data_IF_302149911362
#
_entry.id   IF_302149911362
#
_cell.length_a   1.000
_cell.length_b   1.000
_cell.length_c   1.000
_cell.angle_alpha   90.00
_cell.angle_beta   90.00
_cell.angle_gamma   90.00
#
_symmetry.space_group_name_H-M   'P 1'
#
loop_
_entity.id
_entity.type
_entity.pdbx_description
1 polymer ?
#
# COMPACT_ATOMS: atom_id res chain seq x y z
N UNK A 1 90.28 -11.43 -19.49
CA UNK A 1 89.45 -11.92 -20.57
C UNK A 1 87.64 -12.27 -19.85
N UNK A 2 87.03 -11.31 -20.68
CA UNK A 2 85.62 -11.79 -21.33
C UNK A 2 84.50 -12.26 -19.74
N UNK A 3 82.83 -11.84 -19.52
CA UNK A 3 82.32 -11.23 -20.36
C UNK A 3 80.76 -11.26 -19.26
N UNK A 4 79.74 -10.65 -19.76
CA UNK A 4 78.55 -10.04 -19.05
C UNK A 4 77.37 -11.43 -19.38
N UNK A 5 76.53 -11.71 -18.27
CA UNK A 5 75.29 -12.43 -18.82
C UNK A 5 74.39 -12.11 -18.01
N UNK A 6 73.44 -11.32 -17.99
CA UNK A 6 72.07 -11.11 -17.52
C UNK A 6 71.08 -12.34 -16.74
N UNK A 7 70.32 -12.10 -15.89
CA UNK A 7 68.72 -12.58 -15.77
C UNK A 7 68.05 -13.28 -14.96
N UNK A 8 67.15 -13.11 -14.50
CA UNK A 8 66.06 -14.23 -13.82
C UNK A 8 66.04 -15.50 -13.30
N UNK A 9 65.36 -15.40 -12.18
CA UNK A 9 64.28 -16.46 -11.27
C UNK A 9 64.31 -16.83 -10.32
N UNK A 10 63.22 -16.49 -9.65
CA UNK A 10 62.17 -17.26 -8.20
C UNK A 10 63.04 -18.48 -7.47
N UNK A 11 63.27 -17.93 -6.00
CA UNK A 11 62.87 -19.02 -5.11
C UNK A 11 62.36 -18.78 -3.95
N UNK A 12 61.22 -18.50 -3.90
CA UNK A 12 60.53 -18.75 -2.08
C UNK A 12 61.36 -18.34 -1.04
N UNK A 13 60.63 -17.23 0.07
CA UNK A 13 60.72 -17.80 1.07
C UNK A 13 59.29 -16.65 1.88
N UNK A 14 58.33 -17.45 2.41
CA UNK A 14 56.90 -16.96 2.74
C UNK A 14 57.31 -15.92 4.08
N UNK A 15 57.04 -14.85 4.07
CA UNK A 15 57.30 -14.15 5.36
C UNK A 15 56.06 -14.09 6.41
N UNK A 16 55.21 -14.68 6.85
CA UNK A 16 54.05 -14.28 7.45
C UNK A 16 54.68 -13.89 8.40
N UNK A 17 54.42 -11.89 8.19
CA UNK A 17 54.11 -11.16 8.77
C UNK A 17 53.71 -9.35 8.98
N UNK A 18 52.60 -9.47 7.61
CA UNK A 18 52.18 -8.28 7.51
C UNK A 18 50.57 -8.34 7.87
N UNK A 19 49.78 -8.97 8.31
CA UNK A 19 48.54 -9.46 8.41
C UNK A 19 48.05 -8.41 9.92
N UNK A 20 48.98 -8.75 11.09
CA UNK A 20 49.12 -8.35 12.01
C UNK A 20 48.77 -6.68 12.32
N UNK A 21 50.03 -6.17 11.23
CA UNK A 21 49.97 -4.94 11.72
C UNK A 21 48.77 -4.07 11.01
N UNK A 22 48.07 -4.50 9.98
CA UNK A 22 46.79 -3.95 9.45
C UNK A 22 45.97 -3.85 10.36
N UNK A 23 45.65 -5.10 11.34
CA UNK A 23 44.87 -4.66 12.27
C UNK A 23 44.71 -3.81 13.64
N UNK A 24 45.89 -3.13 13.74
CA UNK A 24 46.36 -1.55 14.27
C UNK A 24 45.49 -0.29 13.26
N UNK A 25 44.56 -0.69 12.59
CA UNK A 25 43.50 0.61 11.93
C UNK A 25 42.35 0.50 12.46
N UNK A 26 42.24 1.50 13.68
CA UNK A 26 41.11 2.03 14.30
C UNK A 26 39.96 0.99 13.82
N UNK A 27 38.98 0.52 14.82
CA UNK A 27 38.21 0.07 14.86
C UNK A 27 37.00 0.67 14.12
N UNK A 28 37.00 1.98 14.16
CA UNK A 28 35.83 2.63 13.80
C UNK A 28 36.12 2.70 12.05
N UNK A 29 37.12 3.24 11.61
CA UNK A 29 37.83 2.65 10.34
C UNK A 29 37.71 1.10 9.69
N UNK A 30 37.69 0.21 10.65
CA UNK A 30 37.00 -1.27 9.73
C UNK A 30 35.52 -1.64 10.32
N UNK A 31 34.82 -0.94 11.13
CA UNK A 31 33.19 -0.70 11.39
C UNK A 31 32.49 -0.04 10.20
N UNK A 32 33.69 1.32 9.90
CA UNK A 32 33.43 1.99 8.69
C UNK A 32 33.65 1.38 6.78
N UNK A 33 34.55 0.83 6.93
CA UNK A 33 34.80 -0.61 5.65
C UNK A 33 33.76 -1.43 5.61
N UNK A 34 33.28 -2.29 6.68
CA UNK A 34 31.81 -3.15 6.74
C UNK A 34 30.90 -2.31 6.78
N UNK A 35 30.59 -1.09 7.22
CA UNK A 35 29.55 -0.24 6.80
C UNK A 35 29.33 0.49 5.22
N UNK A 36 30.40 0.30 4.63
CA UNK A 36 30.84 0.29 3.09
C UNK A 36 30.54 -0.88 2.60
N UNK A 37 30.58 -2.37 2.90
CA UNK A 37 30.56 -3.22 2.24
C UNK A 37 29.02 -3.52 2.88
N UNK A 38 28.29 -3.13 3.54
CA UNK A 38 26.98 -3.66 3.57
C UNK A 38 26.18 -2.66 2.41
N UNK A 39 25.17 -3.70 1.68
CA UNK A 39 24.67 -2.93 1.04
C UNK A 39 23.60 -2.27 0.90
N UNK A 40 23.89 -1.01 0.57
CA UNK A 40 23.03 0.23 0.88
C UNK A 40 21.61 -0.32 1.30
N UNK A 41 21.19 0.41 3.01
CA UNK A 41 19.54 -0.10 3.20
C UNK A 41 18.73 -0.23 2.51
N UNK A 42 17.88 -0.83 1.96
CA UNK A 42 16.60 -0.32 1.13
C UNK A 42 16.27 1.14 1.51
N UNK A 43 15.89 1.60 0.53
CA UNK A 43 15.45 3.42 0.78
C UNK A 43 14.09 3.03 1.03
N UNK A 44 13.05 2.37 1.12
CA UNK A 44 11.92 2.20 1.90
C UNK A 44 11.87 0.69 1.87
N UNK A 45 10.65 0.31 2.81
CA UNK A 45 10.11 -0.60 3.30
C UNK A 45 9.40 -1.31 2.56
N UNK A 46 8.81 -2.12 1.74
CA UNK A 46 8.07 -2.72 0.96
C UNK A 46 6.46 -2.81 2.01
N UNK A 47 5.85 -1.68 1.10
CA UNK A 47 4.11 -1.21 1.83
C UNK A 47 3.46 -2.30 1.56
N UNK A 48 3.18 -2.85 0.24
CA UNK A 48 2.40 -3.62 -0.18
C UNK A 48 1.52 -2.95 -1.14
N UNK A 49 1.39 -1.34 -1.93
CA UNK A 49 0.40 -0.61 -2.20
C UNK A 49 1.28 -0.67 -3.90
N UNK A 50 2.19 -1.41 -4.13
CA UNK A 50 2.56 -1.85 -5.58
C UNK A 50 2.85 -2.82 -6.09
N UNK A 51 3.23 -3.47 -6.94
CA UNK A 51 3.94 -5.02 -7.64
C UNK A 51 4.90 -4.85 -6.96
N UNK A 52 5.14 -5.94 -6.41
CA UNK A 52 6.62 -6.52 -5.67
C UNK A 52 8.19 -6.31 -7.01
N UNK A 53 7.66 -7.02 -8.08
CA UNK A 53 8.83 -6.51 -9.05
C UNK A 53 8.85 -4.88 -9.38
N UNK A 54 8.18 -3.99 -9.04
CA UNK A 54 8.22 -2.30 -9.29
C UNK A 54 9.23 -2.06 -7.83
N UNK A 55 8.75 -2.39 -6.63
CA UNK A 55 10.03 -2.16 -5.68
C UNK A 55 10.95 -2.64 -5.13
N UNK A 56 11.24 -4.24 -6.07
CA UNK A 56 12.40 -4.91 -6.52
C UNK A 56 13.34 -3.93 -7.55
N UNK A 57 12.55 -3.24 -8.55
CA UNK A 57 13.14 -2.70 -9.73
C UNK A 57 13.66 -1.42 -9.71
N UNK A 58 13.06 -0.38 -8.30
CA UNK A 58 13.20 0.64 -7.55
C UNK A 58 14.38 0.53 -6.34
N UNK A 59 14.77 -0.94 -6.34
CA UNK A 59 15.92 -1.12 -5.36
C UNK A 59 16.85 -1.93 -5.94
N UNK A 60 17.01 -2.45 -7.17
CA UNK A 60 17.72 -3.27 -8.48
C UNK A 60 19.26 -3.55 -7.37
N UNK A 61 20.02 -2.26 -7.37
CA UNK A 61 21.49 -2.18 -6.60
C UNK A 61 20.99 -2.97 -5.18
N UNK A 62 20.63 -2.80 -4.71
CA UNK A 62 20.20 -3.80 -3.49
C UNK A 62 19.83 -5.22 -3.64
N UNK A 63 19.01 -5.47 -4.36
CA UNK A 63 18.54 -6.70 -4.82
C UNK A 63 19.71 -7.48 -5.75
N UNK A 64 20.37 -6.92 -6.43
CA UNK A 64 22.03 -7.22 -7.20
C UNK A 64 22.79 -7.91 -6.33
N UNK A 65 23.01 -6.43 -5.45
CA UNK A 65 23.81 -6.90 -4.15
C UNK A 65 23.83 -8.74 -3.53
N UNK A 66 22.79 -8.63 -3.03
CA UNK A 66 22.19 -9.58 -2.34
C UNK A 66 22.04 -10.99 -3.50
N UNK A 67 22.38 -11.28 -4.64
CA UNK A 67 21.96 -12.12 -5.36
C UNK A 67 23.23 -13.53 -5.01
N UNK A 68 24.35 -12.82 -4.88
CA UNK A 68 25.58 -13.45 -4.48
C UNK A 68 25.70 -14.05 -3.01
N UNK A 69 24.67 -13.62 -1.75
CA UNK A 69 24.74 -14.39 -0.76
C UNK A 69 24.19 -15.47 -0.86
N UNK A 70 24.15 -16.04 0.74
CA UNK A 70 23.45 -17.57 1.08
C UNK A 70 22.03 -17.45 0.52
N UNK A 71 21.42 -18.45 0.60
CA UNK A 71 19.68 -18.52 0.82
C UNK A 71 19.01 -17.93 1.62
N UNK A 72 20.03 -18.60 2.77
CA UNK A 72 19.18 -17.86 4.31
C UNK A 72 19.77 -16.44 4.39
N UNK A 73 20.95 -16.19 3.95
CA UNK A 73 21.19 -14.18 4.43
C UNK A 73 19.55 -13.69 3.08
N UNK A 74 19.80 -14.25 2.10
CA UNK A 74 18.87 -13.57 1.08
C UNK A 74 17.55 -13.60 1.51
N UNK A 75 16.72 -14.36 2.33
CA UNK A 75 15.92 -14.71 2.74
C UNK A 75 15.80 -13.51 4.18
N UNK A 76 16.56 -13.75 5.08
CA UNK A 76 16.56 -12.79 6.09
C UNK A 76 16.73 -11.19 5.28
N UNK A 77 17.47 -10.15 4.35
CA UNK A 77 17.34 -9.91 4.01
C UNK A 77 15.95 -9.02 3.23
N UNK A 78 15.27 -9.77 2.76
CA UNK A 78 14.43 -9.93 1.86
C UNK A 78 13.15 -9.35 2.73
N UNK A 79 13.17 -10.26 4.05
CA UNK A 79 12.48 -10.31 5.65
C UNK A 79 12.38 -8.63 5.85
N UNK A 80 13.66 -8.34 6.16
CA UNK A 80 13.89 -7.32 6.44
C UNK A 80 13.55 -6.01 5.88
N UNK A 81 13.21 -6.18 4.56
CA UNK A 81 12.90 -5.05 3.75
C UNK A 81 11.15 -4.95 3.81
N UNK A 82 10.12 -5.98 4.45
CA UNK A 82 8.98 -5.60 4.46
C UNK A 82 8.63 -5.13 5.49
N UNK A 83 7.72 -4.25 5.35
CA UNK A 83 6.78 -3.76 6.21
C UNK A 83 5.75 -4.89 7.58
N UNK A 84 5.65 -4.36 8.25
CA UNK A 84 5.18 -5.60 9.70
C UNK A 84 3.75 -5.89 8.64
N UNK A 85 3.38 -5.06 8.44
CA UNK A 85 1.81 -5.88 7.49
C UNK A 85 1.84 -6.37 6.84
N UNK A 86 3.18 -6.71 5.71
CA UNK A 86 3.11 -7.35 4.74
C UNK A 86 3.73 -8.38 5.27
N UNK A 87 4.62 -8.22 6.39
CA UNK A 87 5.44 -9.80 6.74
C UNK A 87 4.55 -10.14 7.80
N UNK A 88 2.72 -9.91 8.77
CA UNK A 88 1.75 -10.29 8.98
C UNK A 88 0.95 -11.45 7.90
N UNK A 89 0.79 -11.05 6.33
CA UNK A 89 0.35 -11.25 5.65
C UNK A 89 0.80 -12.19 5.06
N UNK A 90 1.95 -12.39 4.59
CA UNK A 90 2.67 -13.81 4.16
C UNK A 90 2.67 -14.68 5.15
N UNK A 91 2.88 -14.24 6.71
CA UNK A 91 2.74 -15.64 7.88
C UNK A 91 1.34 -16.02 7.75
N UNK A 92 0.30 -15.33 7.58
CA UNK A 92 -1.02 -15.83 7.06
C UNK A 92 -0.89 -16.83 6.07
N UNK A 93 -0.22 -16.56 4.86
CA UNK A 93 -0.26 -18.18 3.92
C UNK A 93 0.31 -19.23 4.30
N UNK A 94 1.42 -18.80 5.15
CA UNK A 94 2.09 -20.17 5.53
C UNK A 94 2.16 -20.14 7.40
N UNK A 95 1.02 -20.56 7.49
CA UNK A 95 0.86 -20.47 9.20
C UNK A 95 1.93 -21.64 9.78
N UNK A 96 2.32 -22.67 9.06
CA UNK A 96 3.33 -23.80 9.39
C UNK A 96 4.59 -23.62 9.52
N UNK A 97 5.14 -22.95 8.68
CA UNK A 97 6.26 -22.63 8.31
C UNK A 97 6.78 -21.67 8.89
N UNK A 98 8.62 -21.18 9.91
CA UNK A 98 8.95 -20.01 9.85
C UNK A 98 9.46 -19.64 8.71
N UNK A 99 9.07 -18.33 8.12
CA UNK A 99 9.32 -17.34 7.74
C UNK A 99 10.91 -17.24 6.82
N UNK A 100 12.22 -17.53 7.84
CA UNK A 100 13.38 -17.53 8.09
C UNK A 100 13.75 -19.00 7.80
N UNK A 101 12.73 -19.79 7.29
CA UNK A 101 13.51 -21.50 6.73
C UNK A 101 12.75 -21.40 5.48
N UNK A 102 12.11 -20.86 4.74
CA UNK A 102 11.45 -20.41 3.58
C UNK A 102 12.67 -20.28 2.63
N UNK A 103 12.54 -20.26 1.11
CA UNK A 103 13.53 -20.22 0.49
C UNK A 103 13.25 -19.19 0.04
N UNK A 104 14.25 -18.49 -0.44
CA UNK A 104 14.21 -17.14 -1.29
C UNK A 104 12.97 -16.45 -2.53
N UNK A 105 13.37 -17.58 -2.98
CA UNK A 105 12.23 -17.52 -4.71
C UNK A 105 10.95 -18.14 -4.12
N UNK A 106 11.13 -18.53 -3.37
CA UNK A 106 9.10 -18.92 -2.64
C UNK A 106 8.98 -17.91 -2.32
N UNK A 107 9.61 -16.98 -1.29
CA UNK A 107 8.77 -15.62 -0.48
C UNK A 107 8.43 -14.74 -1.91
N UNK A 108 9.62 -14.69 -2.98
CA UNK A 108 9.25 -13.56 -3.66
C UNK A 108 8.16 -14.08 -4.59
N UNK A 109 7.53 -15.53 -5.18
CA UNK A 109 6.86 -15.61 -5.67
C UNK A 109 5.54 -15.10 -4.81
N UNK A 110 5.22 -15.79 -3.40
CA UNK A 110 4.40 -15.67 -2.50
C UNK A 110 4.06 -14.06 -2.51
N UNK A 111 4.91 -13.49 -2.30
CA UNK A 111 4.78 -11.57 -2.82
C UNK A 111 4.11 -10.67 -3.98
N UNK A 112 4.77 -11.79 -4.83
CA UNK A 112 4.07 -11.27 -6.63
C UNK A 112 2.66 -11.67 -6.59
N UNK A 113 2.45 -12.70 -5.94
CA UNK A 113 0.73 -13.06 -6.18
C UNK A 113 0.01 -12.12 -5.04
N UNK A 114 0.28 -12.41 -4.11
CA UNK A 114 0.04 -11.71 -2.84
C UNK A 114 -0.84 -10.16 -4.01
N UNK A 115 0.13 -9.34 -4.51
CA UNK A 115 -0.53 -8.41 -4.83
C UNK A 115 -1.24 -8.51 -6.14
N UNK A 116 -0.94 -9.44 -6.81
CA UNK A 116 -1.85 -9.80 -7.98
C UNK A 116 -3.32 -10.41 -7.33
N UNK A 117 -3.31 -11.13 -6.28
CA UNK A 117 -4.59 -11.25 -5.61
C UNK A 117 -5.04 -10.18 -4.95
N UNK A 118 -4.48 -9.25 -4.46
CA UNK A 118 -4.96 -7.94 -3.95
C UNK A 118 -5.57 -7.20 -4.80
N UNK A 119 -5.13 -6.96 -6.23
CA UNK A 119 -5.67 -6.34 -7.02
C UNK A 119 -6.58 -7.07 -7.55
N UNK A 120 -6.99 -8.47 -7.78
CA UNK A 120 -8.18 -8.87 -8.38
C UNK A 120 -9.08 -8.92 -7.13
N UNK A 121 -9.05 -9.15 -5.66
CA UNK A 121 -10.01 -8.58 -4.71
C UNK A 121 -10.06 -7.66 -4.67
N UNK A 122 -9.74 -6.79 -5.03
CA UNK A 122 -9.89 -5.15 -5.06
C UNK A 122 -10.74 -5.05 -5.94
N UNK A 123 -10.11 -5.26 -7.30
CA UNK A 123 -11.28 -5.35 -8.87
C UNK A 123 -12.56 -6.18 -8.49
N UNK A 124 -12.64 -6.94 -7.83
CA UNK A 124 -13.73 -8.35 -7.64
C UNK A 124 -14.84 -7.26 -6.46
N UNK A 125 -13.90 -6.93 -5.45
CA UNK A 125 -14.62 -5.86 -4.28
C UNK A 125 -14.91 -5.02 -4.99
N UNK A 126 -14.67 -3.93 -6.27
CA UNK A 126 -15.09 -3.16 -6.81
C UNK A 126 -16.05 -3.08 -8.06
N UNK A 127 -16.03 -4.26 -8.44
CA UNK A 127 -17.59 -5.00 -9.31
C UNK A 127 -18.34 -5.29 -8.23
N UNK A 128 -18.28 -5.46 -7.12
CA UNK A 128 -19.30 -6.15 -5.21
C UNK A 128 -19.75 -4.57 -4.96
N UNK A 129 -19.17 -3.59 -5.30
CA UNK A 129 -19.02 -2.15 -5.01
C UNK A 129 -19.31 -1.76 -6.55
N UNK A 130 -19.80 -1.78 -7.50
CA UNK A 130 -20.55 -1.38 -8.76
C UNK A 130 -21.79 -1.02 -7.84
N UNK A 131 -22.08 0.56 -7.32
CA UNK A 131 -22.05 1.34 -8.86
C UNK A 131 -21.36 2.62 -8.65
N UNK A 132 -20.49 2.83 -9.51
CA UNK A 132 -20.00 4.27 -9.67
C UNK A 132 -20.99 5.18 -10.83
N UNK A 133 -22.48 5.41 -10.32
CA UNK A 133 -23.43 5.84 -11.27
C UNK A 133 -23.46 7.20 -10.82
N UNK A 134 -23.62 8.10 -11.63
CA UNK A 134 -24.32 9.38 -12.08
C UNK A 134 -25.58 9.15 -11.50
N UNK A 135 -25.92 9.40 -9.65
CA UNK A 135 -27.23 9.89 -9.15
C UNK A 135 -27.79 10.91 -9.53
N UNK A 136 -28.70 11.04 -9.75
CA UNK A 136 -29.63 12.38 -10.39
C UNK A 136 -29.72 13.70 -9.23
N UNK A 137 -29.64 12.78 -7.94
CA UNK A 137 -30.51 13.07 -6.71
C UNK A 137 -29.98 12.52 -5.72
N UNK A 138 -29.88 13.08 -4.44
CA UNK A 138 -30.05 12.24 -3.05
C UNK A 138 -30.67 10.83 -2.56
N UNK A 139 -31.96 11.29 -2.92
CA UNK A 139 -32.65 10.08 -2.91
C UNK A 139 -32.44 8.98 -3.71
N UNK A 140 -31.91 9.04 -5.28
CA UNK A 140 -31.24 7.63 -5.84
C UNK A 140 -29.86 7.27 -5.37
N UNK A 141 -29.04 8.12 -4.50
CA UNK A 141 -28.34 7.70 -3.83
C UNK A 141 -28.44 6.64 -2.69
N UNK A 142 -29.46 7.32 -2.11
CA UNK A 142 -29.27 6.47 -0.72
C UNK A 142 -30.26 5.00 -1.11
N UNK A 143 -31.22 5.02 -2.34
CA UNK A 143 -31.85 4.03 -2.89
C UNK A 143 -31.08 3.39 -3.15
N UNK A 144 -30.15 3.46 -3.93
CA UNK A 144 -28.85 3.14 -4.61
C UNK A 144 -28.02 1.94 -3.40
N UNK A 145 -27.41 2.58 -2.20
CA UNK A 145 -26.33 2.30 -1.57
C UNK A 145 -27.18 1.36 -0.24
N UNK A 146 -28.40 1.67 0.21
CA UNK A 146 -29.27 0.50 0.95
C UNK A 146 -29.56 -0.59 0.17
N UNK A 147 -29.64 -0.69 -1.30
CA UNK A 147 -29.83 -2.36 -2.08
C UNK A 147 -28.54 -2.71 -2.06
N UNK A 148 -27.48 -2.09 -2.47
CA UNK A 148 -25.95 -2.57 -2.26
C UNK A 148 -25.80 -3.04 -0.49
N UNK A 149 -25.84 -2.76 0.24
CA UNK A 149 -25.38 -2.91 1.32
C UNK A 149 -26.85 -4.05 1.61
N UNK A 150 -27.87 -4.29 1.43
CA UNK A 150 -28.87 -5.02 1.55
C UNK A 150 -28.38 -6.38 1.24
N UNK A 151 -28.16 -6.03 -0.43
CA UNK A 151 -27.27 -7.75 -0.95
C UNK A 151 -26.02 -8.35 -0.30
N UNK A 152 -25.19 -7.30 -0.09
CA UNK A 152 -23.91 -7.13 0.59
C UNK A 152 -24.54 -8.18 1.95
N UNK A 153 -24.75 -8.09 2.78
CA UNK A 153 -25.33 -8.53 4.03
C UNK A 153 -26.06 -9.69 4.22
N UNK A 154 -27.15 -9.78 2.98
CA UNK A 154 -27.50 -11.18 2.59
C UNK A 154 -26.24 -12.08 1.96
N UNK A 155 -25.33 -11.69 0.97
CA UNK A 155 -24.70 -12.65 0.50
C UNK A 155 -23.47 -13.31 1.74
N UNK A 156 -23.43 -12.22 2.51
CA UNK A 156 -22.42 -12.55 3.93
C UNK A 156 -22.65 -12.85 5.08
N UNK A 157 -23.85 -12.74 5.08
CA UNK A 157 -24.91 -12.89 6.18
C UNK A 157 -24.27 -12.59 7.66
N UNK A 158 -23.53 -11.17 7.20
CA UNK A 158 -23.19 -10.34 8.28
C UNK A 158 -24.03 -8.84 7.93
N UNK A 159 -24.12 -7.68 9.14
CA UNK A 159 -24.65 -7.08 9.50
C UNK A 159 -23.39 -5.88 9.24
N UNK A 160 -23.59 -5.18 8.50
CA UNK A 160 -23.13 -3.61 8.61
C UNK A 160 -23.61 -2.91 9.49
N UNK A 161 -22.72 -2.06 10.67
CA UNK A 161 -23.10 -1.24 11.61
C UNK A 161 -23.92 0.42 10.78
N UNK A 162 -25.36 0.60 11.16
CA UNK A 162 -25.33 2.10 10.85
C UNK A 162 -24.74 2.80 10.76
N UNK A 163 -23.47 3.15 12.01
CA UNK A 163 -22.27 4.23 12.12
C UNK A 163 -21.68 3.84 10.53
N UNK A 164 -20.88 2.76 10.49
CA UNK A 164 -20.41 2.69 9.18
C UNK A 164 -21.02 2.81 7.63
N UNK A 165 -22.41 2.34 7.44
CA UNK A 165 -23.25 3.01 6.42
C UNK A 165 -23.46 4.58 6.57
N UNK A 166 -23.31 5.29 7.13
CA UNK A 166 -23.91 6.54 7.38
C UNK A 166 -22.37 7.22 6.59
N UNK A 167 -21.58 6.83 7.43
CA UNK A 167 -19.98 7.38 7.01
C UNK A 167 -18.92 6.76 5.49
N UNK A 168 -20.28 5.81 5.29
CA UNK A 168 -19.87 5.50 3.42
C UNK A 168 -20.36 6.01 2.68
N UNK A 169 -21.84 6.39 2.87
CA UNK A 169 -22.67 7.37 1.99
C UNK A 169 -21.95 9.12 2.46
N UNK A 170 -21.65 9.81 3.10
CA UNK A 170 -20.84 10.07 3.59
C UNK A 170 -19.70 11.09 2.43
N UNK A 171 -19.10 10.10 2.00
CA UNK A 171 -17.75 10.30 0.90
C UNK A 171 -18.78 10.54 -0.41
N UNK A 172 -19.83 10.46 -0.71
CA UNK A 172 -20.57 10.74 -1.76
C UNK A 172 -21.49 12.04 -2.07
N UNK A 173 -21.12 12.46 -0.72
CA UNK A 173 -21.99 14.05 -0.44
C UNK A 173 -21.17 15.33 -1.10
N UNK A 174 -21.69 16.16 -1.97
CA UNK A 174 -21.04 17.41 -2.38
C UNK A 174 -21.10 18.13 -1.45
N UNK A 175 -20.39 19.20 -1.89
CA UNK A 175 -20.77 20.74 -0.94
C UNK A 175 -21.58 21.11 -1.47
N UNK A 176 -22.88 22.02 -1.15
CA UNK A 176 -22.86 22.44 0.74
C UNK A 176 -23.79 21.02 1.49
N UNK A 177 -24.17 19.80 0.74
CA UNK A 177 -24.99 18.77 1.60
C UNK A 177 -23.94 18.06 2.50
N UNK A 178 -22.62 17.95 2.11
CA UNK A 178 -21.39 17.63 2.78
C UNK A 178 -21.60 17.96 4.57
N UNK A 179 -21.32 19.60 4.60
CA UNK A 179 -21.58 20.18 5.91
C UNK A 179 -22.96 19.80 6.40
N UNK A 180 -24.01 20.05 5.81
CA UNK A 180 -25.01 19.33 6.71
C UNK A 180 -25.18 18.60 7.20
N UNK A 181 -24.80 16.96 6.12
CA UNK A 181 -24.53 15.90 6.76
C UNK A 181 -23.36 15.67 8.21
N UNK A 182 -22.49 16.54 8.11
CA UNK A 182 -21.60 16.34 9.30
C UNK A 182 -22.20 16.77 10.46
N UNK A 183 -23.03 18.43 10.24
CA UNK A 183 -23.55 18.59 11.30
C UNK A 183 -24.56 17.84 12.09
N UNK A 184 -25.06 16.84 11.11
CA UNK A 184 -26.39 15.95 11.57
C UNK A 184 -25.12 14.98 12.76
N UNK A 185 -24.34 14.57 11.91
CA UNK A 185 -23.41 13.38 12.53
C UNK A 185 -23.00 13.85 13.71
N UNK A 186 -22.39 14.87 13.80
CA UNK A 186 -21.97 15.38 15.40
C UNK A 186 -23.24 15.36 16.30
N UNK A 187 -24.47 15.92 16.19
CA UNK A 187 -25.61 16.42 16.82
C UNK A 187 -26.27 15.50 17.32
N UNK A 188 -26.24 13.76 16.49
CA UNK A 188 -27.04 12.77 16.82
C UNK A 188 -25.61 11.35 16.95
N UNK A 189 -24.68 12.18 17.33
CA UNK A 189 -23.76 10.42 17.32
C UNK A 189 -23.90 9.31 18.03
N UNK A 190 -24.37 9.65 19.66
CA UNK A 190 -24.63 8.69 20.22
C UNK A 190 -26.09 7.96 20.15
N UNK A 191 -27.03 8.16 18.78
CA UNK A 191 -28.24 7.60 18.65
C UNK A 191 -28.12 7.43 17.08
N UNK A 192 -27.18 7.56 16.24
CA UNK A 192 -27.00 7.54 14.54
C UNK A 192 -28.05 6.30 13.90
N UNK A 193 -29.09 6.49 13.62
CA UNK A 193 -29.83 5.72 12.77
C UNK A 193 -29.88 5.40 11.45
N UNK A 194 -29.41 5.00 10.54
CA UNK A 194 -29.40 5.26 8.73
C UNK A 194 -31.15 6.04 8.27
N UNK A 195 -31.70 4.84 8.51
CA UNK A 195 -33.44 5.51 7.53
C UNK A 195 -33.73 7.35 8.80
N UNK A 196 -33.24 7.48 9.67
CA UNK A 196 -33.58 8.90 10.37
C UNK A 196 -32.51 9.86 9.32
N UNK A 197 -31.12 9.67 9.83
CA UNK A 197 -30.18 9.87 8.48
C UNK A 197 -30.65 10.27 6.97
N UNK A 198 -30.94 9.22 6.45
CA UNK A 198 -31.55 9.08 5.37
C UNK A 198 -32.54 10.39 4.87
N UNK A 199 -33.68 10.20 5.76
CA UNK A 199 -34.39 11.01 5.75
C UNK A 199 -34.78 12.86 6.16
N UNK A 200 -33.52 12.70 7.17
CA UNK A 200 -33.17 14.01 7.15
C UNK A 200 -32.42 14.38 5.97
N UNK A 201 -31.20 13.84 5.56
CA UNK A 201 -30.61 14.43 3.99
C UNK A 201 -31.72 14.77 2.50
N UNK A 202 -32.12 13.79 2.53
CA UNK A 202 -33.56 13.82 1.46
C UNK A 202 -34.21 15.37 1.80
N UNK A 203 -34.83 15.49 2.68
CA UNK A 203 -35.34 16.73 3.34
C UNK A 203 -34.40 17.97 3.40
N UNK A 204 -33.82 18.27 3.77
CA UNK A 204 -32.62 18.94 3.56
C UNK A 204 -32.05 19.73 2.28
N UNK A 205 -31.80 18.10 1.16
CA UNK A 205 -30.85 18.44 -0.05
C UNK A 205 -32.54 19.31 -0.98
N UNK A 206 -33.62 19.13 -1.04
CA UNK A 206 -34.69 19.93 -1.08
C UNK A 206 -34.20 21.21 -1.10
N UNK A 207 -33.86 21.85 -0.26
CA UNK A 207 -33.78 23.26 0.20
C UNK A 207 -31.91 23.98 -0.13
N UNK A 208 -31.31 22.79 -1.03
CA UNK A 208 -30.01 23.07 -1.53
C UNK A 208 -29.94 23.33 -2.25
N UNK A 209 -30.37 24.68 -3.20
CA UNK A 209 -30.05 25.00 -4.52
C UNK A 209 -28.38 24.39 -4.85
N UNK A 210 -28.30 23.17 -5.97
CA UNK A 210 -27.14 22.68 -6.40
C UNK A 210 -26.95 24.08 -7.89
N UNK A 211 -26.09 24.95 -7.50
CA UNK A 211 -25.67 25.52 -8.57
C UNK A 211 -24.59 24.89 -9.67
N UNK A 212 -25.13 24.00 -10.22
CA UNK A 212 -24.52 23.29 -10.74
C UNK A 212 -24.52 23.80 -12.78
N UNK A 213 -23.47 24.12 -13.07
CA UNK A 213 -23.47 24.59 -14.74
C UNK A 213 -24.46 24.84 -15.40
N UNK A 214 -24.48 26.29 -16.17
CA UNK A 214 -25.28 26.73 -16.92
C UNK A 214 -25.71 26.54 -17.84
N UNK A 215 -27.24 26.32 -18.11
CA UNK A 215 -27.64 26.96 -19.43
C UNK A 215 -28.48 27.96 -19.39
N UNK A 216 -29.21 28.92 -19.26
CA UNK A 216 -30.06 29.66 -20.26
C UNK A 216 -31.04 30.38 -18.68
N UNK A 217 -30.29 31.81 -18.71
CA UNK A 217 -31.57 32.13 -17.73
C UNK A 217 -33.21 32.77 -19.15
N UNK A 218 -34.06 31.63 -18.42
CA UNK A 218 -35.48 32.39 -19.14
C UNK A 218 -35.92 32.68 -17.82
N UNK A 219 -35.73 34.54 -17.84
CA UNK A 219 -36.30 35.20 -17.45
C UNK A 219 -37.58 35.30 -18.08
N UNK A 220 -38.81 34.85 -18.17
CA UNK A 220 -40.59 34.65 -18.01
C UNK A 220 -40.48 36.55 -18.15
N UNK A 221 -40.05 37.08 -18.85
CA UNK A 221 -41.00 37.92 -18.58
C UNK A 221 -42.31 38.11 -19.02
N UNK A 222 -43.28 38.37 -17.82
CA UNK A 222 -44.40 38.13 -17.87
C UNK A 222 -44.77 39.21 -18.33
N UNK A 223 -44.88 39.72 -20.05
CA UNK A 223 -45.86 40.71 -20.51
C UNK A 223 -47.20 40.95 -19.82
N UNK A 224 -47.55 41.64 -19.18
CA UNK A 224 -48.75 42.68 -18.84
C UNK A 224 -49.14 43.48 -20.20
N UNK A 225 -50.90 42.55 -20.26
CA UNK A 225 -51.46 43.73 -21.47
C UNK A 225 -51.39 45.16 -21.18
#
# INVERSE_FOLDING_TARGET
MASAKDTKSDSTTSNKSDLNEMLKLNEDAFANLLKQQLPPAPRNQFYGDGPFTEYMDKNAIFFSQIENLSETEKTAHLLGCLADNVYKLLKLSRPNIPLSKCNYSELVDDLMKSYAETIKYARDYTKLLLIQDCYCNINDLHRTKIAEWRNLEETTSQKIPDLVKILLIFDNYKEPIKLIAEKYIQDHHSKLNLNDFCAYMESESLFVQENSCGVGAFKKGRSRK
#
